data_IF_633270938259
#
_entry.id   IF_633270938259
#
_cell.length_a   1.000
_cell.length_b   1.000
_cell.length_c   1.000
_cell.angle_alpha   90.00
_cell.angle_beta   90.00
_cell.angle_gamma   90.00
#
_symmetry.space_group_name_H-M   'P 1'
#
loop_
_entity.id
_entity.type
_entity.pdbx_description
1 polymer ?
#
# COMPACT_ATOMS: atom_id res chain seq x y z
N UNK A 1 5.50 28.07 21.35
CA UNK A 1 5.25 27.01 21.59
C UNK A 1 5.50 25.77 20.39
N UNK A 2 6.64 25.25 21.22
CA UNK A 2 7.17 23.82 20.27
C UNK A 2 6.52 22.87 20.52
N UNK A 3 5.58 22.50 19.58
CA UNK A 3 5.10 20.79 19.29
C UNK A 3 6.15 19.94 19.41
N UNK A 4 6.40 19.13 20.52
CA UNK A 4 7.94 18.33 20.39
C UNK A 4 7.53 17.58 19.49
N UNK A 5 8.62 16.89 19.01
CA UNK A 5 9.10 15.87 17.87
C UNK A 5 8.04 14.84 18.02
N UNK A 6 7.12 14.79 17.94
CA UNK A 6 5.96 13.65 18.21
C UNK A 6 6.57 12.55 17.17
N UNK A 7 6.42 11.67 18.43
CA UNK A 7 7.22 10.17 17.40
C UNK A 7 6.54 9.96 16.47
N UNK A 8 6.66 9.54 15.07
CA UNK A 8 6.19 9.17 13.85
C UNK A 8 5.32 7.75 14.25
N UNK A 9 3.98 7.86 14.81
CA UNK A 9 3.04 6.52 15.00
C UNK A 9 3.89 5.76 14.52
N UNK A 10 3.34 4.62 15.35
CA UNK A 10 3.39 3.07 14.59
C UNK A 10 2.23 3.15 13.33
N UNK A 11 2.66 2.68 12.10
CA UNK A 11 1.69 1.93 11.22
C UNK A 11 0.98 1.06 11.77
N UNK A 12 -0.42 0.99 11.89
CA UNK A 12 -1.85 0.16 11.99
C UNK A 12 -1.49 -0.75 10.41
N UNK A 13 -1.09 -1.97 11.26
CA UNK A 13 -1.60 -3.24 10.19
C UNK A 13 -2.93 -3.86 10.20
N UNK A 14 -3.65 -3.74 9.04
CA UNK A 14 -5.37 -4.39 9.33
C UNK A 14 -5.30 -5.98 8.31
N UNK A 15 -5.95 -6.56 8.56
CA UNK A 15 -5.98 -7.61 7.38
C UNK A 15 -7.51 -8.35 7.34
N UNK A 16 -7.75 -7.98 6.37
CA UNK A 16 -9.21 -8.53 6.11
C UNK A 16 -9.59 -8.24 4.82
N UNK A 17 -11.11 -7.73 4.65
CA UNK A 17 -11.75 -7.70 2.88
C UNK A 17 -11.09 -6.33 3.08
N UNK A 18 -11.57 -5.73 1.83
CA UNK A 18 -11.56 -4.25 1.28
C UNK A 18 -12.99 -3.99 2.06
N UNK A 19 -13.76 -4.51 1.49
CA UNK A 19 -15.58 -4.30 1.98
C UNK A 19 -15.58 -4.90 3.77
N UNK A 20 -16.07 -4.01 4.65
CA UNK A 20 -16.42 -4.65 5.65
C UNK A 20 -17.51 -5.92 5.57
N UNK A 21 -17.35 -6.99 6.27
CA UNK A 21 -18.07 -8.12 7.00
C UNK A 21 -18.62 -8.15 7.89
N UNK A 22 -19.60 -9.26 8.40
CA UNK A 22 -19.92 -9.45 9.71
C UNK A 22 -18.49 -10.11 10.73
N UNK A 23 -17.45 -10.26 9.83
CA UNK A 23 -16.61 -10.97 10.72
C UNK A 23 -15.14 -10.24 10.55
N UNK A 24 -14.90 -8.99 9.87
CA UNK A 24 -14.09 -8.40 9.86
C UNK A 24 -14.25 -7.10 9.37
N UNK A 25 -13.02 -5.83 10.01
CA UNK A 25 -13.48 -4.91 9.31
C UNK A 25 -12.68 -4.85 8.39
N UNK A 26 -13.62 -3.41 7.14
CA UNK A 26 -12.68 -3.10 6.20
C UNK A 26 -12.22 -1.71 6.27
N UNK A 27 -11.86 -0.89 5.16
CA UNK A 27 -11.33 0.29 4.93
C UNK A 27 -12.09 1.70 5.94
N UNK A 28 -13.40 1.58 5.20
CA UNK A 28 -14.25 2.49 6.89
C UNK A 28 -13.62 2.40 7.97
N UNK A 29 -13.02 1.43 8.67
CA UNK A 29 -12.72 1.18 9.99
C UNK A 29 -11.46 2.04 10.18
N UNK A 30 -11.00 2.47 8.94
CA UNK A 30 -9.42 2.75 9.07
C UNK A 30 -8.99 4.21 8.35
N UNK A 31 -9.98 4.82 7.65
CA UNK A 31 -10.32 5.88 6.38
C UNK A 31 -11.79 6.56 6.62
N UNK A 32 -11.65 7.70 6.78
CA UNK A 32 -13.22 8.40 6.76
C UNK A 32 -13.40 8.88 5.34
N UNK A 33 -14.70 8.21 4.81
CA UNK A 33 -14.79 8.40 3.26
C UNK A 33 -14.93 10.02 3.43
N UNK A 34 -15.21 10.96 3.82
CA UNK A 34 -15.76 12.23 3.88
C UNK A 34 -14.77 13.32 3.87
N UNK A 35 -13.55 12.84 4.14
CA UNK A 35 -11.81 13.19 4.25
C UNK A 35 -11.26 12.61 3.55
N UNK A 36 -11.24 11.87 2.89
CA UNK A 36 -10.36 10.58 1.83
C UNK A 36 -10.08 10.80 1.05
N UNK A 37 -8.80 11.18 -0.13
CA UNK A 37 -8.66 11.29 -1.86
C UNK A 37 -7.82 9.85 -1.79
N UNK A 38 -8.71 9.04 -2.55
CA UNK A 38 -8.00 8.00 -3.53
C UNK A 38 -7.08 8.11 -4.56
N UNK A 39 -5.81 7.52 -4.60
CA UNK A 39 -5.05 7.38 -5.73
C UNK A 39 -5.14 6.10 -5.95
N UNK A 40 -5.35 5.47 -7.09
CA UNK A 40 -4.89 4.19 -7.77
C UNK A 40 -4.90 4.25 -9.34
N UNK A 41 -4.90 3.10 -9.46
CA UNK A 41 -4.23 2.82 -11.15
C UNK A 41 -6.23 2.45 -11.80
N UNK A 42 -5.88 2.59 -13.16
CA UNK A 42 -7.16 1.95 -14.22
C UNK A 42 -7.73 0.62 -13.21
N UNK A 43 -6.89 -0.39 -13.30
CA UNK A 43 -7.29 -1.30 -12.38
C UNK A 43 -7.63 -1.49 -11.14
N UNK A 44 -7.11 -1.04 -10.25
CA UNK A 44 -7.06 -1.25 -8.62
C UNK A 44 -8.37 -0.26 -8.53
N UNK A 45 -8.85 0.87 -9.21
CA UNK A 45 -10.08 1.36 -8.52
C UNK A 45 -10.77 0.26 -8.57
N UNK A 46 -11.23 -0.74 -9.67
CA UNK A 46 -12.33 -1.80 -9.36
C UNK A 46 -12.06 -2.37 -7.86
N UNK A 47 -11.56 -2.25 -7.39
CA UNK A 47 -11.35 -2.57 -5.79
C UNK A 47 -12.01 -1.55 -5.06
N UNK A 48 -12.07 -0.51 -5.03
CA UNK A 48 -12.59 0.40 -4.67
C UNK A 48 -14.23 0.24 -3.86
N UNK A 49 -14.52 0.21 -2.16
CA UNK A 49 -15.56 -0.29 -1.91
C UNK A 49 -17.06 0.99 -1.96
N UNK A 50 -17.70 0.51 -1.77
CA UNK A 50 -19.21 1.52 -2.52
C UNK A 50 -19.35 2.97 -1.31
N UNK A 51 -18.81 2.55 -0.40
CA UNK A 51 -18.39 3.68 1.01
C UNK A 51 -17.65 4.97 0.49
N UNK A 52 -16.43 4.33 -0.55
CA UNK A 52 -15.50 5.33 -1.14
C UNK A 52 -15.74 5.79 -2.27
N UNK A 53 -17.11 5.38 -3.08
CA UNK A 53 -17.33 5.80 -4.47
C UNK A 53 -17.62 7.11 -4.58
N UNK A 54 -18.23 7.77 -3.59
CA UNK A 54 -17.95 9.24 -3.86
C UNK A 54 -16.87 10.16 -3.36
N UNK A 55 -15.79 9.51 -3.15
CA UNK A 55 -14.51 10.02 -2.67
C UNK A 55 -14.00 10.57 -3.96
N UNK A 56 -13.53 11.97 -3.97
CA UNK A 56 -12.53 12.49 -5.07
C UNK A 56 -11.14 11.27 -5.26
N UNK A 57 -10.77 11.29 -6.21
CA UNK A 57 -10.04 10.42 -6.77
C UNK A 57 -8.89 10.82 -8.10
N UNK A 58 -7.81 9.90 -7.78
CA UNK A 58 -6.65 10.27 -9.09
C UNK A 58 -6.79 9.22 -9.75
N UNK A 59 -6.60 9.30 -11.21
CA UNK A 59 -6.67 7.87 -11.77
C UNK A 59 -4.72 8.70 -11.96
N UNK A 60 -3.66 6.98 -11.91
CA UNK A 60 -2.56 7.32 -12.17
C UNK A 60 -1.92 6.04 -13.43
N UNK A 61 -0.39 6.68 -13.54
CA UNK A 61 -0.19 5.47 -14.63
C UNK A 61 -0.04 4.05 -14.00
N UNK A 62 -0.25 2.96 -14.52
CA UNK A 62 0.63 2.08 -13.88
C UNK A 62 1.70 1.39 -13.53
N UNK A 63 2.21 1.02 -12.45
CA UNK A 63 3.79 0.70 -12.35
C UNK A 63 4.90 1.63 -12.52
N UNK A 64 5.54 1.57 -12.85
CA UNK A 64 6.93 2.63 -12.41
C UNK A 64 6.55 3.83 -13.45
N UNK A 65 5.68 3.59 -14.80
CA UNK A 65 4.79 4.96 -15.30
C UNK A 65 4.59 5.90 -14.39
N UNK A 66 4.13 5.45 -12.98
CA UNK A 66 3.76 6.61 -12.22
C UNK A 66 4.64 7.28 -11.27
N UNK A 67 6.08 6.61 -11.57
CA UNK A 67 6.79 7.64 -10.24
C UNK A 67 7.40 8.13 -11.30
N UNK A 68 7.08 9.16 -11.37
CA UNK A 68 7.69 10.64 -11.93
C UNK A 68 6.81 11.81 -11.04
N UNK A 69 7.92 13.11 -11.82
CA UNK A 69 7.25 14.58 -10.89
C UNK A 69 5.78 14.85 -11.93
N UNK A 70 5.61 14.09 -12.96
CA UNK A 70 4.77 14.89 -13.77
C UNK A 70 3.37 14.20 -13.32
N UNK A 71 3.60 13.08 -12.67
CA UNK A 71 2.55 12.31 -12.37
C UNK A 71 2.22 12.82 -10.83
N UNK A 72 2.88 13.41 -10.29
CA UNK A 72 3.12 14.13 -8.96
C UNK A 72 2.20 15.54 -8.76
N UNK A 73 3.01 16.31 -9.67
CA UNK A 73 1.99 17.42 -10.52
C UNK A 73 0.51 17.45 -10.44
N UNK A 74 0.11 16.01 -11.03
CA UNK A 74 -1.00 16.01 -11.92
C UNK A 74 -1.98 15.66 -10.46
N UNK A 75 -1.27 14.91 -9.34
CA UNK A 75 -2.19 14.71 -8.40
C UNK A 75 -1.94 16.15 -7.26
N UNK A 76 -1.08 17.00 -6.62
CA UNK A 76 -1.19 18.32 -6.59
C UNK A 76 -2.44 18.86 -7.17
N UNK A 77 -2.56 18.82 -8.47
CA UNK A 77 -3.69 19.41 -9.35
C UNK A 77 -4.84 19.17 -8.88
N UNK A 78 -5.06 17.80 -8.69
CA UNK A 78 -6.31 17.52 -8.42
C UNK A 78 -6.57 17.36 -7.05
N UNK A 79 -5.36 17.41 -5.64
CA UNK A 79 -5.51 17.96 -4.47
C UNK A 79 -6.15 19.75 -3.98
N UNK A 80 -5.70 20.28 -5.37
CA UNK A 80 -6.16 21.66 -4.80
C UNK A 80 -7.51 21.96 -5.25
N UNK A 81 -7.54 21.13 -6.44
CA UNK A 81 -9.16 21.32 -7.00
C UNK A 81 -10.54 20.99 -6.20
N UNK A 82 -9.97 19.66 -5.25
CA UNK A 82 -11.10 18.74 -5.08
C UNK A 82 -10.58 19.41 -2.87
N UNK A 83 -9.80 20.25 -2.87
CA UNK A 83 -9.94 21.32 -1.51
C UNK A 83 -9.24 20.02 -0.81
N UNK A 84 -8.01 19.49 -0.84
CA UNK A 84 -7.42 18.43 0.23
C UNK A 84 -7.00 18.81 1.15
N UNK A 85 -7.66 19.15 2.29
CA UNK A 85 -7.11 20.07 3.66
C UNK A 85 -6.00 19.17 4.15
N UNK A 86 -5.74 20.04 5.48
CA UNK A 86 -4.20 19.07 6.20
C UNK A 86 -4.99 18.14 7.65
N UNK A 87 -6.79 18.12 7.72
CA UNK A 87 -7.30 17.28 7.74
C UNK A 87 -8.19 16.24 7.37
N UNK A 88 -7.70 16.42 6.13
CA UNK A 88 -8.18 14.90 5.24
C UNK A 88 -6.54 14.07 4.97
N UNK A 89 -6.84 13.17 4.30
CA UNK A 89 -5.90 11.89 4.48
C UNK A 89 -6.15 11.02 2.86
N UNK A 90 -4.97 10.96 2.43
CA UNK A 90 -4.80 10.01 1.26
C UNK A 90 -4.27 8.27 1.30
N UNK A 91 -5.90 8.06 0.80
CA UNK A 91 -5.69 6.18 0.42
C UNK A 91 -4.80 5.94 -0.84
N UNK A 92 -3.97 5.37 -0.81
CA UNK A 92 -3.05 4.56 -1.78
C UNK A 92 -3.61 3.14 -2.44
N UNK A 93 -4.61 3.04 -3.16
CA UNK A 93 -5.13 1.40 -3.60
C UNK A 93 -4.60 1.00 -5.13
N UNK A 94 -2.78 0.20 -4.52
CA UNK A 94 -2.63 0.14 -5.94
C UNK A 94 -1.39 -1.03 -5.45
N UNK A 95 -0.38 -1.05 -6.30
CA UNK A 95 0.83 -1.64 -6.10
C UNK A 95 1.97 -0.65 -5.40
N UNK A 96 3.14 -1.35 -5.22
CA UNK A 96 4.17 -0.44 -4.89
C UNK A 96 4.82 0.68 -5.52
N UNK A 97 4.56 0.74 -6.47
CA UNK A 97 4.49 2.35 -7.70
C UNK A 97 3.38 3.58 -6.84
N UNK A 98 2.49 2.86 -7.12
CA UNK A 98 1.42 3.49 -6.89
C UNK A 98 1.34 4.16 -5.34
N UNK A 99 2.06 3.45 -4.09
CA UNK A 99 2.16 3.77 -2.84
C UNK A 99 2.75 4.45 -2.65
N UNK A 100 4.50 3.86 -3.50
CA UNK A 100 5.86 5.22 -3.21
C UNK A 100 5.02 6.60 -3.61
N UNK A 101 4.45 6.78 -5.17
CA UNK A 101 3.71 8.16 -5.24
C UNK A 101 2.65 8.74 -4.41
N UNK A 102 2.19 8.30 -3.93
CA UNK A 102 0.94 8.74 -3.00
C UNK A 102 1.61 8.89 -1.47
N UNK A 103 2.04 8.23 -1.35
CA UNK A 103 2.87 8.29 0.18
C UNK A 103 3.93 9.71 -0.05
N UNK A 104 4.76 9.50 -1.32
CA UNK A 104 5.30 10.83 -1.03
C UNK A 104 4.71 12.30 -1.40
N UNK A 105 3.73 12.13 -2.26
CA UNK A 105 2.64 13.31 -2.81
C UNK A 105 2.00 13.85 -1.05
N UNK A 106 1.57 12.83 -0.58
CA UNK A 106 0.89 12.99 1.17
C UNK A 106 2.12 13.64 1.88
N UNK A 107 3.02 13.00 1.76
CA UNK A 107 4.18 13.71 2.85
C UNK A 107 4.83 15.10 2.49
N UNK A 108 4.42 15.83 1.38
CA UNK A 108 5.31 17.04 0.55
C UNK A 108 3.42 17.81 0.56
N UNK A 109 2.45 17.14 0.53
CA UNK A 109 1.32 18.02 0.80
C UNK A 109 1.06 18.48 1.73
N UNK A 110 1.19 19.99 1.75
CA UNK A 110 0.76 21.40 2.42
C UNK A 110 1.55 20.81 3.83
N UNK A 111 2.86 20.31 3.45
CA UNK A 111 4.15 19.53 4.13
C UNK A 111 3.37 18.30 5.15
N UNK A 112 2.60 18.16 4.88
CA UNK A 112 2.54 16.46 5.62
C UNK A 112 0.80 16.54 6.09
N UNK A 113 0.27 15.17 5.10
CA UNK A 113 -1.12 14.98 5.35
C UNK A 113 -1.12 13.70 5.83
N UNK A 114 -2.13 12.47 6.46
CA UNK A 114 -2.30 11.32 6.58
C UNK A 114 -2.73 11.03 5.39
N UNK A 115 -1.86 9.39 5.56
CA UNK A 115 -1.97 8.30 4.40
C UNK A 115 -1.96 7.10 5.00
N UNK A 116 -2.91 5.96 4.30
CA UNK A 116 -2.80 4.86 4.36
C UNK A 116 -2.83 3.85 3.20
N UNK A 117 -2.30 2.64 2.73
CA UNK A 117 -2.00 2.07 2.00
C UNK A 117 -3.14 0.59 1.84
N UNK A 118 -3.92 0.56 0.48
CA UNK A 118 -3.83 -0.66 0.44
C UNK A 118 -3.36 -1.35 -0.46
N UNK A 119 -2.52 -2.26 -0.42
CA UNK A 119 -1.61 -3.42 -1.13
C UNK A 119 -2.47 -3.96 -2.54
N UNK A 120 -2.35 -3.76 -3.36
CA UNK A 120 -2.81 -4.56 -4.49
C UNK A 120 -2.00 -5.84 -5.43
N UNK A 121 -0.65 -6.18 -4.90
CA UNK A 121 0.33 -6.87 -5.34
C UNK A 121 0.91 -7.20 -4.42
N UNK A 122 1.67 -8.85 -4.61
CA UNK A 122 1.60 -9.49 -3.10
C UNK A 122 3.30 -8.51 -3.06
N UNK A 123 4.15 -8.15 -3.84
CA UNK A 123 5.32 -7.41 -3.68
C UNK A 123 4.95 -6.12 -2.72
N UNK A 124 3.69 -5.69 -3.04
CA UNK A 124 3.76 -4.40 -2.10
C UNK A 124 3.47 -4.70 -0.79
N UNK A 125 2.74 -5.96 -0.57
CA UNK A 125 2.38 -6.78 0.75
C UNK A 125 3.17 -6.78 1.75
N UNK A 126 4.10 -7.84 1.11
CA UNK A 126 5.51 -7.92 1.56
C UNK A 126 6.68 -6.88 2.01
N UNK A 127 6.87 -6.16 0.84
CA UNK A 127 8.02 -5.23 0.82
C UNK A 127 7.54 -3.60 0.99
N UNK A 128 7.10 -3.33 -0.11
CA UNK A 128 6.61 -1.60 -0.79
C UNK A 128 5.94 -0.87 0.06
N UNK A 129 5.02 -1.56 0.82
CA UNK A 129 3.83 -1.14 1.61
C UNK A 129 4.36 -0.58 3.01
N UNK A 130 5.88 -1.54 3.17
CA UNK A 130 6.74 -1.43 4.80
C UNK A 130 7.92 -0.09 4.64
N UNK A 131 8.04 0.26 5.85
CA UNK A 131 9.16 0.96 6.09
C UNK A 131 8.99 2.67 5.75
N UNK A 132 7.95 3.14 5.05
CA UNK A 132 7.81 4.29 4.89
C UNK A 132 8.39 4.86 4.05
N UNK A 133 9.01 4.48 3.00
CA UNK A 133 10.13 4.48 1.87
C UNK A 133 9.12 5.37 0.53
N UNK A 134 9.26 6.55 0.35
CA UNK A 134 8.58 6.86 -0.87
C UNK A 134 8.90 7.28 -1.67
N UNK A 135 9.11 7.52 -3.09
CA UNK A 135 10.07 7.90 -3.65
C UNK A 135 9.28 7.52 -5.38
N UNK A 136 10.13 9.14 -6.07
CA UNK A 136 10.26 8.91 -7.53
C UNK A 136 11.13 8.72 -8.27
N UNK A 137 11.24 8.29 -9.39
CA UNK A 137 12.34 8.07 -10.23
C UNK A 137 12.80 9.57 -10.89
N UNK A 138 14.19 9.98 -10.72
CA UNK A 138 14.06 11.32 -11.52
C UNK A 138 15.57 10.41 -12.78
N UNK A 139 15.61 11.30 -13.99
CA UNK A 139 16.93 11.16 -14.90
C UNK A 139 17.43 10.20 -15.10
N UNK A 140 16.34 8.79 -14.72
CA UNK A 140 16.46 7.46 -15.48
C UNK A 140 17.23 6.57 -13.82
N UNK A 141 17.30 7.13 -13.09
CA UNK A 141 17.37 6.94 -11.51
C UNK A 141 16.07 5.94 -10.75
N UNK A 142 16.26 5.15 -10.29
CA UNK A 142 15.03 4.63 -9.32
C UNK A 142 15.40 5.54 -8.36
N UNK A 143 13.90 5.93 -7.57
CA UNK A 143 13.90 5.67 -5.59
C UNK A 143 14.68 7.45 -5.71
N UNK A 144 15.33 8.31 -6.60
CA UNK A 144 16.07 9.26 -6.04
C UNK A 144 15.44 10.52 -5.54
N UNK A 145 14.10 11.05 -5.58
CA UNK A 145 13.85 12.02 -5.47
C UNK A 145 12.72 11.04 -4.23
N UNK A 146 12.63 11.84 -2.86
CA UNK A 146 12.17 10.70 -1.91
C UNK A 146 11.81 11.22 -0.71
N UNK A 147 11.30 10.84 0.33
CA UNK A 147 10.82 10.82 1.89
C UNK A 147 10.63 9.47 2.73
N UNK A 148 11.18 9.46 4.09
CA UNK A 148 10.62 8.88 5.16
C UNK A 148 9.76 9.23 6.03
N UNK A 149 8.51 8.27 5.54
CA UNK A 149 7.62 9.28 6.42
C UNK A 149 6.48 7.47 6.06
N UNK A 150 6.05 7.17 7.37
CA UNK A 150 5.28 6.28 7.38
C UNK A 150 3.40 6.31 7.37
N UNK A 151 2.91 5.35 6.55
CA UNK A 151 1.93 5.31 6.58
C UNK A 151 1.02 5.09 7.91
N UNK A 152 -0.21 5.36 8.24
CA UNK A 152 -1.20 5.86 9.35
C UNK A 152 -1.72 4.32 9.68
N UNK A 153 -2.01 3.48 8.09
CA UNK A 153 -2.43 1.94 8.40
C UNK A 153 -1.74 1.54 6.96
N UNK A 154 -1.77 0.41 6.69
CA UNK A 154 -1.83 -0.86 5.68
C UNK A 154 -2.73 -1.88 5.69
N UNK A 155 -3.92 -1.79 5.23
CA UNK A 155 -5.03 -2.62 4.92
C UNK A 155 -4.57 -3.96 4.40
N UNK A 156 -4.37 -4.60 4.59
CA UNK A 156 -4.31 -6.33 3.56
C UNK A 156 -5.27 -7.30 3.33
N UNK A 157 -5.59 -7.10 1.82
CA UNK A 157 -7.00 -8.28 1.79
C UNK A 157 -6.07 -9.20 -0.04
N UNK A 158 -6.22 -10.77 0.79
CA UNK A 158 -4.71 -11.10 -0.09
C UNK A 158 -6.05 -11.89 -1.58
N UNK A 159 -7.00 -11.68 -1.18
CA UNK A 159 -8.19 -11.84 -2.04
C UNK A 159 -8.19 -10.96 -3.50
N UNK A 160 -7.65 -9.62 -2.86
CA UNK A 160 -7.10 -8.61 -4.14
C UNK A 160 -6.46 -9.53 -5.51
N UNK A 161 -5.58 -10.67 -5.29
CA UNK A 161 -4.01 -11.07 -5.49
C UNK A 161 -4.59 -12.15 -6.88
N UNK A 162 -6.24 -12.52 -6.51
CA UNK A 162 -6.90 -13.74 -7.62
C UNK A 162 -6.76 -12.27 -9.32
N UNK A 163 -6.90 -11.25 -9.30
CA UNK A 163 -6.83 -10.94 -10.08
C UNK A 163 -5.08 -10.49 -10.73
N UNK A 164 -4.33 -10.63 -10.10
CA UNK A 164 -2.49 -10.25 -10.24
C UNK A 164 -2.06 -10.89 -11.10
N UNK A 165 -1.56 -10.67 -12.59
CA UNK A 165 -0.68 -11.52 -13.34
C UNK A 165 0.13 -12.45 -12.30
N UNK A 166 0.44 -13.28 -13.08
CA UNK A 166 1.33 -14.48 -12.68
C UNK A 166 2.35 -14.05 -12.00
N UNK A 167 3.05 -13.07 -13.12
CA UNK A 167 4.50 -13.05 -13.19
C UNK A 167 4.90 -11.71 -12.11
N UNK A 168 3.73 -11.23 -11.73
CA UNK A 168 3.70 -9.72 -10.54
C UNK A 168 3.68 -10.89 -9.18
N UNK A 169 2.52 -11.69 -9.20
CA UNK A 169 2.35 -12.74 -7.91
C UNK A 169 3.84 -13.74 -7.89
N UNK A 170 4.64 -13.64 -8.63
CA UNK A 170 6.10 -14.76 -8.82
C UNK A 170 7.21 -13.83 -8.34
N UNK A 171 7.09 -12.26 -8.64
CA UNK A 171 7.78 -11.51 -7.99
C UNK A 171 7.30 -11.73 -6.54
N UNK A 172 6.39 -11.11 -6.11
CA UNK A 172 6.22 -10.93 -5.15
C UNK A 172 6.03 -11.86 -4.29
N UNK A 173 6.34 -13.50 -4.47
CA UNK A 173 6.77 -14.27 -3.92
C UNK A 173 8.28 -14.76 -3.39
N UNK A 174 9.03 -14.21 -4.89
CA UNK A 174 10.50 -14.25 -4.77
C UNK A 174 10.43 -13.28 -3.45
N UNK A 175 10.39 -12.00 -3.37
CA UNK A 175 10.50 -11.15 -2.04
C UNK A 175 9.87 -12.27 -0.73
N UNK A 176 9.10 -12.89 -0.46
CA UNK A 176 8.55 -13.33 0.41
C UNK A 176 9.39 -14.60 0.93
N UNK A 177 10.06 -15.59 -0.37
CA UNK A 177 10.74 -16.58 -0.09
C UNK A 177 12.21 -15.95 0.61
N UNK A 178 12.71 -14.96 0.00
CA UNK A 178 14.14 -14.23 0.25
C UNK A 178 13.77 -14.25 2.00
N UNK A 179 12.68 -13.12 2.23
CA UNK A 179 12.42 -12.98 4.01
C UNK A 179 12.76 -14.90 4.57
N UNK A 180 11.65 -15.34 4.17
CA UNK A 180 11.57 -16.90 5.07
C UNK A 180 13.49 -17.12 4.97
N UNK A 181 14.40 -17.61 4.00
CA UNK A 181 15.69 -17.80 4.13
C UNK A 181 16.55 -16.62 5.41
N UNK A 182 16.15 -15.40 4.57
CA UNK A 182 17.02 -14.52 5.87
C UNK A 182 16.60 -14.88 7.28
N UNK A 183 15.14 -15.15 7.52
CA UNK A 183 14.25 -15.00 8.56
C UNK A 183 14.50 -16.58 9.57
N UNK A 184 14.57 -17.52 8.81
CA UNK A 184 14.83 -18.78 9.52
C UNK A 184 13.96 -20.10 9.30
N UNK A 185 13.96 -20.82 9.36
CA UNK A 185 13.53 -22.11 9.34
C UNK A 185 11.80 -22.54 9.83
N UNK A 186 11.10 -21.37 10.20
CA UNK A 186 9.54 -21.21 10.33
C UNK A 186 9.19 -20.64 9.24
N UNK A 187 9.43 -19.14 8.86
CA UNK A 187 9.42 -18.68 7.91
C UNK A 187 9.54 -19.31 6.64
N UNK A 188 10.43 -20.54 6.44
CA UNK A 188 10.81 -20.54 5.40
C UNK A 188 9.88 -22.06 5.35
N UNK A 189 10.00 -22.97 5.97
CA UNK A 189 9.14 -24.00 6.24
C UNK A 189 7.48 -23.92 5.64
N UNK A 190 7.05 -22.44 6.21
CA UNK A 190 5.71 -21.64 5.97
C UNK A 190 5.64 -21.90 4.26
N UNK A 191 6.34 -20.83 3.47
CA UNK A 191 6.63 -21.09 2.20
C UNK A 191 6.46 -22.29 1.78
N UNK A 192 7.63 -22.61 1.82
CA UNK A 192 7.25 -24.49 1.42
C UNK A 192 6.31 -25.26 1.32
N UNK A 193 5.38 -25.43 2.59
CA UNK A 193 4.30 -25.97 2.95
C UNK A 193 2.99 -25.36 1.88
N UNK A 194 2.88 -24.01 1.59
CA UNK A 194 2.43 -23.26 1.24
C UNK A 194 2.14 -23.50 -0.92
N UNK A 195 3.76 -23.33 -1.14
CA UNK A 195 3.79 -23.87 -2.41
C UNK A 195 3.60 -25.36 -2.71
N UNK A 196 4.03 -25.95 -1.83
CA UNK A 196 3.50 -27.63 -1.88
C UNK A 196 2.53 -27.85 -2.24
N UNK A 197 1.45 -27.49 -1.34
CA UNK A 197 0.08 -27.22 -1.43
C UNK A 197 -0.83 -27.16 -2.53
N UNK A 198 0.31 -26.52 -3.65
CA UNK A 198 -0.48 -25.68 -4.51
C UNK A 198 -0.64 -23.62 -4.37
N UNK A 199 -1.02 -23.31 -3.19
CA UNK A 199 -0.65 -22.21 -2.88
C UNK A 199 -2.15 -21.44 -3.65
N UNK A 200 -3.24 -21.73 -3.01
CA UNK A 200 -4.03 -21.25 -3.83
C UNK A 200 -4.38 -20.09 -3.47
N UNK A 201 -4.84 -19.07 -4.14
CA UNK A 201 -5.44 -17.27 -4.26
C UNK A 201 -5.87 -17.03 -3.83
N UNK A 202 -6.29 -15.81 -2.57
CA UNK A 202 -7.26 -15.85 -1.20
C UNK A 202 -7.32 -16.85 -0.54
N UNK A 203 -6.62 -17.88 -0.14
CA UNK A 203 -6.22 -19.35 1.25
C UNK A 203 -5.54 -18.63 2.03
N UNK A 204 -5.96 -19.24 3.45
CA UNK A 204 -5.30 -18.61 4.67
C UNK A 204 -3.81 -18.78 4.44
N UNK A 205 -3.39 -20.06 3.92
CA UNK A 205 -1.91 -20.32 3.88
C UNK A 205 -0.89 -19.07 2.80
N UNK A 206 -1.52 -18.68 2.43
CA UNK A 206 -0.71 -17.07 1.29
C UNK A 206 -1.24 -15.94 2.34
N UNK A 207 -2.55 -15.92 2.82
CA UNK A 207 -2.48 -14.79 4.16
C UNK A 207 -1.76 -15.32 5.30
N UNK A 208 -1.09 -16.11 5.73
CA UNK A 208 -0.19 -16.53 6.91
C UNK A 208 1.24 -16.02 6.49
N UNK A 209 1.63 -16.48 5.03
CA UNK A 209 2.71 -15.97 4.51
C UNK A 209 2.83 -14.70 4.54
N UNK A 210 2.56 -13.98 3.69
CA UNK A 210 2.37 -12.34 3.78
C UNK A 210 2.50 -11.75 5.13
N UNK A 211 1.56 -12.43 6.35
CA UNK A 211 1.48 -11.77 7.67
C UNK A 211 2.64 -12.75 8.04
N UNK A 212 3.68 -13.38 7.93
CA UNK A 212 5.04 -13.85 8.54
C UNK A 212 5.84 -12.87 7.76
N UNK A 213 5.74 -12.68 6.38
CA UNK A 213 6.69 -11.22 5.71
C UNK A 213 6.72 -10.14 6.51
N UNK A 214 5.35 -9.51 6.58
CA UNK A 214 5.20 -8.44 7.32
C UNK A 214 6.05 -7.98 8.71
N UNK A 215 5.76 -9.01 9.68
CA UNK A 215 6.13 -9.47 10.99
C UNK A 215 7.40 -9.45 10.73
N UNK A 216 8.32 -10.53 9.74
CA UNK A 216 9.67 -10.08 9.65
C UNK A 216 10.31 -8.56 9.93
N UNK A 217 10.13 -7.96 8.37
CA UNK A 217 9.92 -6.81 7.72
C UNK A 217 9.79 -5.79 8.56
N UNK A 218 8.69 -5.85 9.38
CA UNK A 218 8.67 -4.77 10.74
C UNK A 218 9.58 -5.02 11.92
N UNK A 219 10.99 -5.34 12.16
CA UNK A 219 11.75 -5.39 13.26
C UNK A 219 12.74 -4.49 13.20
#
# INVERSE_FOLDING_TARGET
MSRGASAVPDTHFAYGPLRATATAPGLEALADPKRSFIIADERTIGFLPDAFSACPRAIVPRGEAAKNLAALELLYEAFLKEGLGRDGSVVALGGGSVSDLAGFAASTWMRGVDFGFVPTTLLAMVDAAQGGKNGLDFGGRKNLIGCFNKPRFVLVDTACLAALPPYDLACGMAEALKHGIIEGEEHFSLIERGVLGGLPLGSDSLAAIVKASIGFKGR
#
